data_IF_764810357506
#
_entry.id   IF_764810357506
#
_cell.length_a   1.000
_cell.length_b   1.000
_cell.length_c   1.000
_cell.angle_alpha   90.00
_cell.angle_beta   90.00
_cell.angle_gamma   90.00
#
_symmetry.space_group_name_H-M   'P 1'
#
loop_
_entity.id
_entity.type
_entity.pdbx_description
1 polymer ?
#
# COMPACT_ATOMS: atom_id res chain seq x y z
N UNK A 1 20.65 14.08 16.43
CA UNK A 1 21.08 14.76 17.51
C UNK A 1 21.35 16.12 17.99
N UNK A 2 20.86 17.36 17.38
CA UNK A 2 21.27 18.39 17.87
C UNK A 2 20.39 18.65 19.23
N UNK A 3 21.09 18.90 20.40
CA UNK A 3 20.83 19.66 21.21
C UNK A 3 21.17 20.79 21.55
N UNK A 4 20.36 21.99 21.57
CA UNK A 4 20.56 23.45 21.68
C UNK A 4 21.18 23.45 23.24
N UNK A 5 22.06 23.66 24.02
CA UNK A 5 22.81 23.67 25.24
C UNK A 5 22.45 25.03 25.35
N UNK A 6 21.89 25.88 25.68
CA UNK A 6 22.28 27.67 25.96
C UNK A 6 23.03 27.74 27.24
N UNK A 7 24.57 27.36 26.38
CA UNK A 7 25.88 27.75 27.30
C UNK A 7 26.20 29.19 28.02
N UNK A 8 26.23 29.64 28.69
CA UNK A 8 26.84 30.90 29.54
C UNK A 8 28.04 30.58 30.02
N UNK A 9 29.33 30.25 29.61
CA UNK A 9 30.60 29.85 30.41
C UNK A 9 31.07 31.06 31.20
N UNK A 10 30.60 31.11 32.41
CA UNK A 10 31.58 31.84 33.42
C UNK A 10 32.08 31.45 34.31
N UNK A 11 33.01 30.83 34.56
CA UNK A 11 34.07 30.30 35.47
C UNK A 11 33.42 29.39 36.03
N UNK A 12 34.50 28.23 36.66
CA UNK A 12 34.78 27.08 37.24
C UNK A 12 34.25 26.43 38.03
N UNK A 13 33.04 26.32 38.15
CA UNK A 13 31.72 25.19 38.70
C UNK A 13 31.24 24.09 37.66
N UNK A 14 32.20 23.27 37.91
CA UNK A 14 31.42 21.82 37.30
C UNK A 14 30.26 21.65 38.04
N UNK A 15 28.81 22.01 37.84
CA UNK A 15 27.49 21.95 38.32
C UNK A 15 27.21 20.20 37.70
N UNK A 16 27.38 19.50 38.77
CA UNK A 16 26.72 18.01 38.27
C UNK A 16 25.25 18.57 38.01
N UNK A 17 24.13 18.71 37.11
CA UNK A 17 22.84 18.40 36.66
C UNK A 17 22.16 17.27 36.89
N UNK A 18 21.66 17.28 37.66
CA UNK A 18 20.60 15.69 37.81
C UNK A 18 19.50 16.13 37.07
N UNK A 19 19.47 15.34 35.93
CA UNK A 19 18.07 15.18 35.32
C UNK A 19 16.73 14.41 35.93
N UNK A 20 15.95 15.18 36.57
CA UNK A 20 14.96 14.77 37.24
C UNK A 20 14.00 14.55 36.23
N UNK A 21 12.71 13.81 35.90
CA UNK A 21 11.65 13.59 35.16
C UNK A 21 11.18 14.93 35.95
N UNK A 22 10.21 15.90 34.64
CA UNK A 22 9.40 17.23 34.68
C UNK A 22 8.32 16.72 35.18
N UNK A 23 7.85 17.83 36.30
CA UNK A 23 7.24 17.44 36.97
C UNK A 23 5.82 18.34 36.12
N UNK A 24 4.61 17.90 36.70
CA UNK A 24 3.29 18.61 36.10
C UNK A 24 3.26 20.28 36.63
N UNK A 25 4.04 20.67 37.49
CA UNK A 25 4.18 22.13 37.87
C UNK A 25 4.99 22.44 36.91
N UNK A 26 6.34 21.73 36.16
CA UNK A 26 7.17 21.90 35.51
C UNK A 26 7.40 22.42 34.13
N UNK A 27 6.15 21.60 33.37
CA UNK A 27 5.94 21.47 32.20
C UNK A 27 5.10 22.77 32.15
N UNK A 28 3.71 22.92 32.87
CA UNK A 28 3.34 24.13 33.01
C UNK A 28 3.70 25.32 33.29
N UNK A 29 4.75 25.51 33.80
CA UNK A 29 5.35 26.41 34.11
C UNK A 29 6.52 27.00 32.64
N UNK A 30 7.07 25.81 32.37
CA UNK A 30 8.04 26.16 31.25
C UNK A 30 6.90 26.20 29.92
N UNK A 31 5.63 25.91 29.55
CA UNK A 31 4.76 26.57 28.69
C UNK A 31 4.11 27.80 29.17
N UNK A 32 4.10 27.99 30.11
CA UNK A 32 3.47 29.74 30.57
C UNK A 32 5.31 30.90 30.73
N UNK A 33 6.44 30.21 30.94
CA UNK A 33 7.29 31.02 30.44
C UNK A 33 7.64 31.13 29.32
N UNK A 34 7.57 30.05 28.75
CA UNK A 34 7.65 30.20 26.92
C UNK A 34 6.62 31.38 26.36
N UNK A 35 5.76 31.25 27.13
CA UNK A 35 4.16 32.16 26.97
C UNK A 35 4.49 33.63 27.47
N UNK A 36 4.99 33.23 28.50
CA UNK A 36 5.33 35.13 29.21
C UNK A 36 6.23 35.61 28.37
N UNK A 37 7.74 34.97 28.08
CA UNK A 37 8.66 35.34 27.21
C UNK A 37 8.00 36.36 25.76
N UNK A 38 7.23 35.58 25.47
CA UNK A 38 6.66 35.87 24.11
C UNK A 38 5.35 36.82 24.37
N UNK A 39 5.40 37.53 25.57
CA UNK A 39 4.71 38.84 25.68
C UNK A 39 3.21 37.85 25.56
N UNK A 40 2.33 37.01 26.21
CA UNK A 40 1.06 36.59 25.83
C UNK A 40 0.75 36.40 27.51
N UNK A 41 -0.52 36.39 27.38
CA UNK A 41 -1.40 35.85 29.13
C UNK A 41 -1.56 34.32 28.84
N UNK A 42 -1.76 33.34 30.31
CA UNK A 42 -1.38 32.08 30.08
C UNK A 42 -2.68 31.39 29.22
N UNK A 43 -4.52 32.77 29.27
CA UNK A 43 -5.13 32.10 28.43
C UNK A 43 -5.03 32.57 26.91
N UNK A 44 -3.80 32.70 26.48
CA UNK A 44 -3.40 32.76 25.05
C UNK A 44 -2.52 31.64 24.34
N UNK A 45 -2.39 30.83 25.20
CA UNK A 45 -1.45 29.47 24.51
C UNK A 45 -2.55 28.98 23.32
N UNK A 46 -3.95 28.63 23.50
CA UNK A 46 -4.87 28.60 22.43
C UNK A 46 -4.43 29.94 21.19
N UNK A 47 -4.96 31.20 21.23
CA UNK A 47 -4.40 32.28 20.12
C UNK A 47 -2.61 33.03 19.60
N UNK A 48 -2.31 31.74 20.75
CA UNK A 48 -0.05 32.07 20.10
C UNK A 48 0.06 30.78 19.80
N UNK A 49 -0.27 29.80 19.81
CA UNK A 49 -0.12 28.15 18.89
C UNK A 49 -0.91 28.50 17.02
N UNK A 50 -1.79 30.02 17.50
CA UNK A 50 -2.67 29.77 16.30
C UNK A 50 -1.91 30.99 15.13
N UNK A 51 -0.32 31.37 15.71
CA UNK A 51 0.07 32.48 15.09
C UNK A 51 1.52 31.91 14.84
N UNK A 52 2.34 30.88 14.33
CA UNK A 52 3.90 31.14 14.09
C UNK A 52 3.81 29.85 14.32
N UNK A 53 4.25 28.80 13.46
CA UNK A 53 4.26 27.16 13.12
C UNK A 53 5.68 26.82 14.19
N UNK A 54 6.50 27.83 14.45
CA UNK A 54 7.77 27.20 15.23
C UNK A 54 7.81 27.22 16.64
N UNK A 55 6.45 27.91 16.99
CA UNK A 55 6.31 27.92 18.39
C UNK A 55 4.98 26.45 18.98
N UNK A 56 4.12 26.45 17.47
CA UNK A 56 3.86 24.66 17.77
C UNK A 56 4.31 23.87 18.13
N UNK A 57 5.74 23.59 17.45
CA UNK A 57 6.64 22.69 17.79
C UNK A 57 7.39 22.38 18.92
N UNK A 58 7.19 23.61 19.58
CA UNK A 58 7.74 23.77 21.12
C UNK A 58 6.62 22.87 22.15
N UNK A 59 5.74 23.09 21.96
CA UNK A 59 4.39 22.89 22.26
C UNK A 59 4.26 21.29 22.06
N UNK A 60 4.33 21.30 20.57
CA UNK A 60 4.26 19.42 20.83
C UNK A 60 5.14 18.69 21.03
N UNK A 61 6.97 19.00 21.60
CA UNK A 61 7.70 18.79 22.20
C UNK A 61 7.62 18.26 23.80
N UNK A 62 6.95 19.63 24.03
CA UNK A 62 6.40 19.41 25.68
C UNK A 62 5.78 18.66 26.03
N UNK A 63 4.68 18.31 25.20
CA UNK A 63 3.49 17.93 25.86
C UNK A 63 3.85 16.16 25.27
N UNK A 64 4.69 15.82 24.39
CA UNK A 64 5.11 14.40 24.20
C UNK A 64 5.89 13.95 25.36
N UNK A 65 6.59 14.58 26.03
CA UNK A 65 7.41 14.23 27.30
C UNK A 65 6.88 14.51 28.44
N UNK A 66 5.27 14.73 28.63
CA UNK A 66 4.37 15.30 29.55
C UNK A 66 3.62 14.04 29.88
N UNK A 67 3.51 13.52 31.54
CA UNK A 67 3.10 12.45 31.47
C UNK A 67 1.73 12.95 32.26
N UNK A 68 0.63 12.46 31.74
CA UNK A 68 -0.62 13.22 32.57
C UNK A 68 -0.49 12.47 33.96
N UNK A 69 -1.09 12.49 34.88
CA UNK A 69 -1.48 12.36 36.51
C UNK A 69 -2.94 11.92 36.39
N UNK A 70 -3.52 12.22 34.86
CA UNK A 70 -5.13 12.48 35.64
C UNK A 70 -6.07 12.36 33.91
N UNK A 71 -7.33 12.83 33.83
CA UNK A 71 -7.75 12.86 32.79
C UNK A 71 -7.55 14.26 31.35
N UNK A 72 -7.23 14.14 30.53
CA UNK A 72 -7.25 15.15 29.67
C UNK A 72 -8.23 16.63 30.63
N UNK A 73 -8.01 17.52 30.69
CA UNK A 73 -8.91 18.63 30.57
C UNK A 73 -9.42 19.10 29.34
N UNK A 74 -10.54 20.26 29.20
CA UNK A 74 -10.74 20.53 28.34
C UNK A 74 -9.85 21.34 27.19
N UNK A 75 -8.70 22.37 28.07
CA UNK A 75 -7.88 22.84 27.45
C UNK A 75 -7.19 22.18 26.87
N UNK A 76 -6.63 21.47 27.56
CA UNK A 76 -5.58 20.44 27.00
C UNK A 76 -5.55 19.11 25.50
N UNK A 77 -7.27 19.06 25.45
CA UNK A 77 -7.54 18.68 24.43
C UNK A 77 -7.88 19.69 23.32
N UNK A 78 -8.04 20.77 23.36
CA UNK A 78 -8.05 21.96 22.02
C UNK A 78 -6.25 22.00 21.68
N UNK A 79 -5.04 22.02 23.13
CA UNK A 79 -3.92 22.23 22.21
C UNK A 79 -3.34 20.71 21.53
N UNK A 80 -4.08 20.00 21.97
CA UNK A 80 -3.41 18.19 21.46
C UNK A 80 -4.24 18.31 19.99
N UNK A 81 -5.52 18.99 19.65
CA UNK A 81 -6.14 19.14 18.10
C UNK A 81 -5.48 19.94 17.43
N UNK A 82 -4.97 21.10 17.76
CA UNK A 82 -4.04 22.00 17.16
C UNK A 82 -2.65 21.62 16.69
N UNK A 83 -1.77 20.45 17.44
CA UNK A 83 -0.94 20.01 17.60
C UNK A 83 -1.63 18.75 16.02
N UNK A 84 -2.65 17.46 16.66
CA UNK A 84 -3.21 17.05 15.12
C UNK A 84 -3.35 17.47 14.17
N UNK A 85 -4.07 18.76 14.18
CA UNK A 85 -4.21 19.73 12.71
C UNK A 85 -3.31 20.01 11.70
N UNK A 86 -1.99 20.65 12.71
CA UNK A 86 -1.00 20.50 12.11
C UNK A 86 -0.48 20.35 10.80
N UNK A 87 -0.51 21.16 10.01
CA UNK A 87 -0.17 20.93 8.17
C UNK A 87 2.18 21.00 8.15
N UNK A 88 2.64 20.81 9.61
CA UNK A 88 4.20 20.70 9.68
C UNK A 88 4.82 19.68 10.23
N UNK A 89 5.26 18.62 9.29
CA UNK A 89 5.47 17.43 9.25
C UNK A 89 6.57 16.86 11.20
N UNK A 90 7.08 18.46 11.41
CA UNK A 90 7.94 18.32 12.40
C UNK A 90 7.28 18.46 13.72
N UNK A 91 5.86 19.11 13.53
CA UNK A 91 4.87 18.83 14.22
C UNK A 91 4.23 17.51 14.55
N UNK A 92 3.84 17.29 13.71
CA UNK A 92 3.35 15.74 13.38
C UNK A 92 4.04 14.34 13.96
N UNK A 93 5.66 14.71 13.91
CA UNK A 93 6.09 13.96 14.43
C UNK A 93 6.26 13.35 15.78
N UNK A 94 5.70 14.79 16.52
CA UNK A 94 5.66 14.73 18.30
C UNK A 94 4.21 14.00 18.17
N UNK A 95 3.18 14.46 17.60
CA UNK A 95 2.26 14.11 17.72
C UNK A 95 1.67 12.61 17.55
N UNK A 96 2.40 11.59 16.99
CA UNK A 96 2.88 10.25 16.80
C UNK A 96 2.85 9.84 18.38
N UNK A 97 3.50 10.05 18.76
CA UNK A 97 4.00 10.10 19.89
C UNK A 97 3.06 10.09 20.92
N UNK A 98 2.79 11.43 21.02
CA UNK A 98 1.48 12.05 21.62
C UNK A 98 0.12 11.23 21.65
N UNK A 99 -0.22 10.35 20.16
CA UNK A 99 -1.22 9.85 19.84
C UNK A 99 -1.01 8.34 20.49
N UNK A 100 0.00 7.53 21.13
CA UNK A 100 0.63 6.58 21.94
C UNK A 100 0.42 6.56 23.39
N UNK A 101 0.37 8.01 24.12
CA UNK A 101 0.42 8.56 25.12
C UNK A 101 -0.82 8.78 25.34
N UNK A 102 -1.65 9.10 24.72
CA UNK A 102 -3.36 9.54 24.82
C UNK A 102 -4.35 8.06 25.17
N UNK A 103 -3.41 6.92 24.01
CA UNK A 103 -4.52 6.08 23.67
C UNK A 103 -3.91 5.13 25.04
N UNK A 104 -3.27 4.76 26.05
CA UNK A 104 -2.99 4.44 27.25
C UNK A 104 -4.07 4.53 28.18
N UNK A 105 -4.43 5.99 28.01
CA UNK A 105 -5.61 6.53 28.97
C UNK A 105 -7.03 6.48 28.32
N UNK A 106 -7.22 7.16 27.21
CA UNK A 106 -8.35 7.21 26.13
C UNK A 106 -8.39 6.86 24.69
N UNK A 107 -8.41 5.61 24.07
CA UNK A 107 -8.01 5.06 23.40
C UNK A 107 -9.25 5.71 22.11
N UNK A 108 -10.16 6.36 22.31
CA UNK A 108 -11.09 6.85 21.59
C UNK A 108 -10.57 7.90 21.19
N UNK A 109 -10.14 8.95 22.02
CA UNK A 109 -9.63 10.23 21.81
C UNK A 109 -8.76 10.64 20.90
N UNK A 110 -7.62 9.45 20.96
CA UNK A 110 -6.57 9.41 20.55
C UNK A 110 -6.91 8.93 19.05
N UNK A 111 -8.12 8.10 19.06
CA UNK A 111 -8.46 7.80 17.22
C UNK A 111 -9.39 9.23 16.76
N UNK A 112 -9.85 9.97 17.60
CA UNK A 112 -10.35 10.85 17.62
C UNK A 112 -9.34 12.14 16.96
N UNK A 113 -8.16 12.21 17.46
CA UNK A 113 -7.19 13.42 17.38
C UNK A 113 -5.99 12.91 16.08
N UNK A 114 -6.42 11.32 16.07
CA UNK A 114 -5.74 11.12 14.88
C UNK A 114 -6.44 11.15 13.50
N UNK A 115 -7.35 11.64 13.26
CA UNK A 115 -8.79 11.50 12.36
C UNK A 115 -8.74 12.95 12.27
N UNK A 116 -7.76 14.26 12.81
CA UNK A 116 -7.73 15.34 12.51
C UNK A 116 -5.97 15.72 11.54
N UNK A 117 -5.60 14.49 11.27
CA UNK A 117 -4.17 14.57 10.53
C UNK A 117 -4.52 14.60 9.09
N UNK A 118 -4.02 15.62 8.54
CA UNK A 118 -3.92 16.09 7.37
C UNK A 118 -2.52 14.59 6.47
N UNK A 119 -2.49 13.69 6.50
CA UNK A 119 -2.05 12.24 6.03
C UNK A 119 -1.10 12.89 4.99
N UNK A 120 -1.17 13.66 3.87
CA UNK A 120 -0.75 14.15 2.64
C UNK A 120 0.10 14.86 3.04
N UNK A 121 0.31 16.01 4.08
CA UNK A 121 1.65 16.69 4.49
C UNK A 121 2.75 15.74 5.57
N UNK A 122 1.19 14.67 6.42
CA UNK A 122 2.44 14.15 7.51
C UNK A 122 3.86 13.13 6.45
N UNK A 123 3.52 13.01 5.27
CA UNK A 123 4.31 12.24 4.87
C UNK A 123 5.07 10.87 5.17
N UNK A 124 6.06 10.94 5.47
CA UNK A 124 6.69 9.80 6.02
C UNK A 124 6.28 9.12 7.68
N UNK A 125 6.00 10.30 8.09
CA UNK A 125 5.35 10.24 9.63
C UNK A 125 3.89 9.88 10.39
N UNK A 126 3.01 9.50 8.77
CA UNK A 126 2.15 8.80 8.48
C UNK A 126 1.97 7.67 8.41
N UNK A 127 2.72 6.98 8.41
CA UNK A 127 2.68 5.26 8.53
C UNK A 127 2.69 5.16 10.30
N UNK A 128 3.34 5.88 11.25
CA UNK A 128 3.81 5.87 12.54
C UNK A 128 1.89 5.89 13.28
N UNK A 129 1.81 6.76 12.60
CA UNK A 129 0.04 6.95 13.30
C UNK A 129 -0.90 5.32 12.78
N UNK A 130 -0.60 4.92 11.61
CA UNK A 130 -1.12 3.66 10.88
C UNK A 130 -0.40 2.62 11.96
N UNK A 131 0.74 2.57 12.52
CA UNK A 131 1.02 1.57 13.41
C UNK A 131 0.31 1.27 14.79
N UNK A 132 0.01 2.99 14.66
CA UNK A 132 -0.82 2.78 16.36
C UNK A 132 -2.46 2.01 15.80
N UNK A 133 -2.64 2.38 15.11
CA UNK A 133 -4.57 2.30 14.46
C UNK A 133 -4.47 0.67 13.93
N UNK A 134 -3.23 -0.19 13.81
CA UNK A 134 -3.04 -1.48 13.83
C UNK A 134 -2.56 -2.21 15.20
N UNK A 135 -2.47 -1.73 15.85
CA UNK A 135 -1.87 -2.20 17.08
C UNK A 135 -2.40 -2.28 18.44
N UNK A 136 -3.15 -3.52 17.99
CA UNK A 136 -4.57 -3.65 19.56
C UNK A 136 -4.16 -3.34 20.62
N UNK A 137 -2.88 -3.56 21.47
CA UNK A 137 -2.50 -3.31 22.81
C UNK A 137 -2.34 -1.63 22.83
N UNK A 138 -2.16 -0.94 21.62
CA UNK A 138 -2.17 0.51 22.14
C UNK A 138 -3.54 1.10 21.89
N UNK A 139 -4.58 0.69 20.03
CA UNK A 139 -5.46 1.11 19.98
C UNK A 139 -5.98 0.04 19.73
N UNK A 140 -7.39 -0.87 20.85
CA UNK A 140 -8.01 -1.66 20.08
C UNK A 140 -9.05 -1.24 18.96
N UNK A 141 -9.69 -2.59 17.93
CA UNK A 141 -10.17 -2.20 16.97
C UNK A 141 -11.62 -1.72 17.63
N UNK A 142 -12.09 -1.87 18.22
CA UNK A 142 -13.52 -1.67 19.34
C UNK A 142 -13.14 -0.21 20.03
N UNK A 143 -11.96 0.67 19.74
CA UNK A 143 -12.19 1.89 20.42
C UNK A 143 -12.48 2.95 19.04
N UNK A 144 -12.18 2.75 17.46
CA UNK A 144 -12.49 2.91 16.20
C UNK A 144 -13.60 2.56 15.94
N UNK A 145 -14.66 3.43 15.92
CA UNK A 145 -16.44 3.72 15.29
C UNK A 145 -16.02 3.98 13.60
N UNK A 146 -16.93 3.24 13.20
CA UNK A 146 -17.03 3.46 11.55
C UNK A 146 -16.50 4.21 10.88
N UNK A 147 -17.63 5.70 11.52
CA UNK A 147 -17.42 6.67 10.89
C UNK A 147 -16.05 7.13 10.57
N UNK A 148 -15.07 6.76 12.02
CA UNK A 148 -13.84 6.53 12.05
C UNK A 148 -12.98 6.36 10.93
N UNK A 149 -13.05 5.04 10.65
CA UNK A 149 -12.69 3.74 9.77
C UNK A 149 -12.56 4.46 8.40
N UNK A 150 -14.41 5.04 7.90
CA UNK A 150 -14.58 5.42 6.84
C UNK A 150 -13.80 7.13 6.74
N UNK A 151 -13.81 7.92 7.81
CA UNK A 151 -12.52 8.83 7.50
C UNK A 151 -11.10 8.88 6.83
N UNK A 152 -10.34 8.05 7.83
CA UNK A 152 -9.13 7.44 7.87
C UNK A 152 -8.99 6.96 6.80
N UNK A 153 -9.89 5.88 6.07
CA UNK A 153 -9.87 5.80 4.68
C UNK A 153 -9.59 6.72 3.75
N UNK A 154 -10.65 7.58 3.91
CA UNK A 154 -11.12 8.58 2.80
C UNK A 154 -10.05 9.63 2.75
N UNK A 155 -9.09 9.91 3.68
CA UNK A 155 -7.87 10.45 3.86
C UNK A 155 -6.39 10.09 3.08
N UNK A 156 -6.55 8.62 2.75
CA UNK A 156 -5.60 7.96 1.78
C UNK A 156 -5.93 8.37 0.39
N UNK A 157 -6.83 8.83 0.16
CA UNK A 157 -6.94 9.04 -1.34
C UNK A 157 -5.95 9.93 -1.96
N UNK A 158 -5.56 10.84 -1.74
CA UNK A 158 -4.24 11.92 -1.76
C UNK A 158 -2.52 11.55 -1.26
N UNK A 159 -2.62 10.59 -0.64
CA UNK A 159 -1.20 9.90 -0.27
C UNK A 159 -0.46 9.73 -1.56
N UNK A 160 0.39 10.12 -1.74
CA UNK A 160 1.43 9.51 -3.41
C UNK A 160 1.23 7.62 -2.97
N UNK A 161 1.67 7.26 -2.10
CA UNK A 161 1.89 5.42 -2.14
C UNK A 161 0.94 4.76 -1.02
N UNK A 162 0.29 3.70 -1.00
CA UNK A 162 -0.22 3.05 -0.29
C UNK A 162 0.76 1.52 0.27
N UNK A 163 2.38 2.19 -0.01
CA UNK A 163 3.13 0.51 -0.28
C UNK A 163 3.53 0.72 1.56
N UNK A 164 3.34 1.57 2.38
CA UNK A 164 3.53 1.64 4.01
C UNK A 164 3.41 0.37 4.61
N UNK A 165 4.05 -0.01 5.39
CA UNK A 165 3.84 -1.41 5.94
C UNK A 165 2.76 -1.41 7.09
N UNK A 166 2.69 -0.06 7.74
CA UNK A 166 1.56 0.46 8.53
C UNK A 166 0.06 0.48 8.03
N UNK A 167 0.28 0.98 6.90
CA UNK A 167 -0.89 1.25 5.58
C UNK A 167 -1.65 0.35 5.85
N UNK A 168 -0.83 -0.53 5.04
CA UNK A 168 -1.36 -1.76 4.32
C UNK A 168 -1.77 -2.76 5.55
N UNK A 169 -1.17 -2.72 6.76
CA UNK A 169 -1.67 -3.15 8.01
C UNK A 169 -3.07 -2.55 8.25
N UNK A 170 -3.40 -1.53 8.34
CA UNK A 170 -4.43 -0.62 8.63
C UNK A 170 -5.65 -1.27 7.73
N UNK A 171 -5.45 -0.98 6.31
CA UNK A 171 -6.53 -1.52 5.17
C UNK A 171 -7.19 -2.68 5.03
N UNK A 172 -6.36 -3.55 5.20
CA UNK A 172 -6.15 -5.07 5.25
C UNK A 172 -7.15 -5.44 7.10
N UNK A 173 -7.35 -4.54 7.92
CA UNK A 173 -8.69 -4.60 8.79
C UNK A 173 -9.60 -3.61 8.52
N UNK A 174 -8.90 -2.63 7.48
CA UNK A 174 -10.63 -2.06 7.45
C UNK A 174 -11.49 -2.49 6.36
N UNK A 175 -10.57 -3.50 5.53
CA UNK A 175 -11.17 -4.14 4.16
C UNK A 175 -12.18 -5.10 5.08
N UNK A 176 -11.84 -5.83 6.29
CA UNK A 176 -13.21 -6.72 6.97
C UNK A 176 -14.43 -5.83 7.83
N UNK A 177 -13.84 -4.99 7.75
CA UNK A 177 -15.34 -3.68 8.47
C UNK A 177 -15.96 -3.02 7.44
N UNK A 178 -15.06 -2.19 6.73
CA UNK A 178 -16.03 -1.65 5.81
C UNK A 178 -15.16 -1.60 4.19
N UNK A 179 -15.37 -2.71 3.65
CA UNK A 179 -14.95 -3.33 2.30
C UNK A 179 -15.36 -1.92 1.10
N UNK A 180 -16.62 -1.97 1.19
CA UNK A 180 -17.51 -0.60 0.07
C UNK A 180 -16.35 0.32 -0.33
N UNK A 181 -16.03 0.78 1.07
CA UNK A 181 -15.50 2.12 1.23
C UNK A 181 -13.86 2.24 0.95
N UNK A 182 -12.88 0.74 1.59
CA UNK A 182 -12.15 0.34 0.76
C UNK A 182 -11.92 0.11 -0.93
N UNK A 183 -12.92 0.28 -1.49
CA UNK A 183 -12.70 0.31 -2.77
C UNK A 183 -13.19 1.25 -3.27
N UNK A 184 -14.02 2.56 -2.93
CA UNK A 184 -14.43 3.45 -3.34
C UNK A 184 -13.34 4.58 -3.23
N UNK A 185 -11.95 3.90 -1.82
CA UNK A 185 -10.96 4.90 -2.07
C UNK A 185 -10.00 4.42 -3.36
N UNK A 186 -10.21 2.78 -3.67
CA UNK A 186 -9.08 2.57 -4.24
C UNK A 186 -9.78 2.95 -6.32
N UNK A 187 -11.22 3.12 -6.36
CA UNK A 187 -11.38 3.93 -7.52
C UNK A 187 -11.24 4.95 -7.67
N UNK A 188 -11.24 5.85 -6.39
CA UNK A 188 -11.14 6.82 -6.64
C UNK A 188 -9.41 7.38 -6.88
N UNK A 189 -8.69 6.66 -6.13
CA UNK A 189 -7.36 6.72 -6.77
C UNK A 189 -7.07 6.14 -8.32
N UNK A 190 -7.41 5.49 -8.62
CA UNK A 190 -7.29 5.38 -9.72
C UNK A 190 -7.81 5.98 -11.00
N UNK A 191 -9.00 7.02 -10.61
CA UNK A 191 -8.98 8.00 -11.37
C UNK A 191 -8.15 8.79 -11.59
N UNK A 192 -7.58 9.59 -10.24
CA UNK A 192 -6.10 10.29 -9.76
C UNK A 192 -5.33 9.93 -10.77
N UNK A 193 -4.91 8.74 -10.81
CA UNK A 193 -4.06 7.95 -11.79
C UNK A 193 -4.06 8.34 -12.93
N UNK A 194 -5.11 7.78 -13.52
CA UNK A 194 -5.44 7.84 -15.34
C UNK A 194 -5.03 9.09 -15.70
N UNK A 195 -5.51 10.61 -14.74
CA UNK A 195 -5.25 11.96 -15.04
C UNK A 195 -4.20 12.48 -15.10
N UNK A 196 -3.52 11.81 -13.92
CA UNK A 196 -1.85 12.46 -13.81
C UNK A 196 -1.19 12.00 -14.31
N UNK A 197 -0.06 12.77 -14.71
CA UNK A 197 1.32 12.58 -15.35
C UNK A 197 2.51 11.69 -14.29
N UNK A 198 2.03 12.00 -12.65
CA UNK A 198 2.92 12.04 -11.67
C UNK A 198 3.06 10.13 -11.31
N UNK A 199 4.16 9.57 -12.28
CA UNK A 199 4.21 8.30 -11.64
C UNK A 199 4.09 7.95 -10.90
N UNK A 200 5.18 8.42 -9.55
CA UNK A 200 5.01 8.39 -8.12
C UNK A 200 3.80 8.30 -7.35
N UNK A 201 2.93 8.05 -8.15
CA UNK A 201 1.38 8.50 -7.62
C UNK A 201 0.86 6.85 -8.03
N UNK A 202 0.84 5.56 -6.86
CA UNK A 202 0.30 4.31 -6.87
C UNK A 202 -1.15 3.90 -6.29
N UNK A 203 -2.02 3.82 -6.79
CA UNK A 203 -3.25 3.31 -5.99
C UNK A 203 -3.14 2.22 -5.44
N UNK A 204 -2.63 1.19 -5.61
CA UNK A 204 -2.87 0.03 -4.82
C UNK A 204 -1.17 -1.25 -6.04
N UNK A 205 -0.13 -1.69 -5.02
CA UNK A 205 0.39 -2.32 -5.92
C UNK A 205 0.12 -4.11 -4.97
N UNK A 206 0.60 -4.83 -5.32
CA UNK A 206 0.86 -6.42 -4.66
C UNK A 206 1.90 -5.75 -3.71
N UNK A 207 2.07 -6.94 -2.65
CA UNK A 207 3.20 -6.77 -2.10
C UNK A 207 4.41 -7.71 -2.67
N UNK A 208 5.58 -7.54 -2.41
CA UNK A 208 7.18 -8.37 -2.35
C UNK A 208 6.50 -9.61 -1.96
N UNK A 209 6.27 -9.74 -1.19
CA UNK A 209 5.88 -11.66 -0.12
C UNK A 209 4.40 -12.31 -1.25
N UNK A 210 3.98 -11.54 -2.41
CA UNK A 210 2.94 -11.84 -2.71
C UNK A 210 1.69 -11.34 -2.10
N UNK A 211 1.42 -11.18 -0.42
CA UNK A 211 0.17 -10.61 0.13
C UNK A 211 -0.81 -9.82 -1.16
N UNK A 212 -1.52 -9.77 -0.23
CA UNK A 212 -2.77 -8.47 -0.32
C UNK A 212 -3.57 -8.09 0.54
N UNK A 213 -4.55 -7.40 0.61
CA UNK A 213 -5.21 -7.07 1.68
C UNK A 213 -6.35 -8.14 2.26
N UNK A 214 -6.36 -9.72 1.51
CA UNK A 214 -7.05 -10.97 1.54
C UNK A 214 -8.24 -10.12 1.53
N UNK A 215 -9.12 -9.25 0.20
CA UNK A 215 -10.06 -9.36 -0.10
C UNK A 215 -10.98 -10.19 0.05
N UNK A 216 -10.67 -11.70 -0.50
CA UNK A 216 -11.45 -12.79 -1.58
C UNK A 216 -11.46 -13.59 0.28
N UNK A 217 -10.84 -13.48 1.34
CA UNK A 217 -11.21 -14.08 2.53
C UNK A 217 -12.38 -13.37 3.61
N UNK A 218 -13.00 -12.15 2.92
CA UNK A 218 -14.07 -11.87 3.43
C UNK A 218 -15.05 -11.97 2.72
N UNK A 219 -16.27 -11.89 3.74
CA UNK A 219 -17.67 -12.68 3.01
C UNK A 219 -18.47 -12.28 2.17
N UNK A 220 -18.53 -11.18 1.67
CA UNK A 220 -18.71 -10.35 0.68
C UNK A 220 -17.76 -10.19 0.12
N UNK A 221 -16.25 -10.54 -0.32
CA UNK A 221 -15.06 -10.45 -1.16
C UNK A 221 -15.46 -10.58 -2.44
N UNK A 222 -15.88 -11.43 -3.21
CA UNK A 222 -16.31 -11.72 -4.26
C UNK A 222 -17.52 -10.40 -4.75
N UNK A 223 -18.17 -10.32 -4.30
CA UNK A 223 -19.48 -9.72 -4.41
C UNK A 223 -18.66 -7.61 -4.49
N UNK A 224 -17.79 -8.01 -3.83
CA UNK A 224 -17.31 -6.79 -3.58
C UNK A 224 -16.41 -6.26 -5.01
N UNK A 225 -15.30 -7.46 -4.95
CA UNK A 225 -14.44 -7.63 -6.38
C UNK A 225 -15.19 -7.12 -7.60
N UNK A 226 -16.15 -8.02 -7.69
CA UNK A 226 -17.47 -7.72 -9.20
C UNK A 226 -17.92 -6.46 -9.13
N UNK A 227 -18.51 -5.78 -8.10
CA UNK A 227 -19.01 -4.53 -8.15
C UNK A 227 -17.61 -3.63 -8.80
N UNK A 228 -16.62 -3.75 -8.08
CA UNK A 228 -15.07 -3.26 -8.79
C UNK A 228 -14.71 -3.06 -10.48
N UNK A 229 -14.70 -4.44 -11.20
CA UNK A 229 -14.67 -5.30 -12.21
C UNK A 229 -15.73 -4.69 -12.84
N UNK A 230 -16.99 -4.54 -12.95
CA UNK A 230 -18.04 -4.07 -13.45
C UNK A 230 -17.90 -2.15 -13.75
N UNK A 231 -17.39 -1.79 -12.58
CA UNK A 231 -16.89 -0.20 -12.69
C UNK A 231 -16.06 -0.04 -13.51
N UNK A 232 -14.99 -1.04 -13.61
CA UNK A 232 -13.95 -1.07 -14.55
C UNK A 232 -14.13 -1.08 -16.24
N UNK A 233 -15.70 -1.82 -16.31
CA UNK A 233 -15.88 -1.77 -17.51
C UNK A 233 -16.50 -0.86 -17.89
N UNK A 234 -17.08 0.19 -17.07
CA UNK A 234 -17.74 1.32 -17.40
C UNK A 234 -16.73 2.38 -17.72
N UNK A 235 -15.99 2.68 -17.05
CA UNK A 235 -15.06 3.66 -17.02
C UNK A 235 -14.16 3.53 -18.35
N UNK A 236 -13.75 4.90 -18.93
CA UNK A 236 -13.13 5.39 -19.96
C UNK A 236 -11.88 4.74 -19.40
N UNK A 237 -11.33 3.85 -20.29
CA UNK A 237 -10.10 3.17 -20.14
C UNK A 237 -8.76 3.30 -20.89
N UNK A 238 -7.99 4.29 -20.74
CA UNK A 238 -6.52 4.66 -21.55
C UNK A 238 -5.95 3.35 -21.08
N UNK A 239 -4.88 2.76 -21.94
CA UNK A 239 -3.92 1.60 -21.43
C UNK A 239 -2.91 1.55 -20.55
N UNK A 240 -3.17 2.83 -19.82
CA UNK A 240 -2.26 2.80 -18.55
C UNK A 240 -2.95 2.94 -17.36
N UNK A 241 -4.42 3.24 -17.37
CA UNK A 241 -5.26 3.26 -16.46
C UNK A 241 -5.30 1.33 -16.43
N UNK A 242 -5.59 0.68 -17.49
CA UNK A 242 -6.09 -0.60 -17.43
C UNK A 242 -4.78 -1.52 -17.13
N UNK A 243 -3.75 -1.30 -17.41
CA UNK A 243 -2.52 -2.20 -16.52
C UNK A 243 -2.25 -1.27 -14.58
N UNK A 244 -3.11 -0.35 -14.20
CA UNK A 244 -2.62 -0.18 -13.40
C UNK A 244 -3.94 -0.95 -12.17
N UNK A 245 -5.07 -1.34 -13.28
CA UNK A 245 -6.48 -2.07 -12.67
C UNK A 245 -6.13 -4.05 -12.11
N UNK A 246 -5.28 -3.98 -12.91
CA UNK A 246 -4.74 -5.05 -12.28
C UNK A 246 -3.49 -5.26 -11.30
N UNK A 247 -2.79 -4.07 -10.89
CA UNK A 247 -1.94 -3.75 -9.72
C UNK A 247 -2.75 -3.90 -8.57
N UNK A 248 -3.93 -2.85 -8.74
CA UNK A 248 -4.97 -3.18 -7.88
C UNK A 248 -5.30 -3.95 -7.10
N UNK A 249 -6.15 -5.07 -8.39
CA UNK A 249 -5.91 -6.39 -7.92
C UNK A 249 -5.61 -7.56 -7.15
N UNK A 250 -4.36 -7.19 -7.99
CA UNK A 250 -3.06 -8.28 -7.37
C UNK A 250 -2.84 -7.71 -5.78
N UNK A 251 -2.96 -6.48 -5.32
CA UNK A 251 -2.78 -5.35 -4.17
C UNK A 251 -4.28 -5.73 -3.47
N UNK A 252 -5.38 -5.81 -3.35
CA UNK A 252 -6.73 -6.57 -3.01
C UNK A 252 -6.50 -7.97 -2.91
N UNK A 253 -6.14 -8.73 -3.57
CA UNK A 253 -6.49 -10.36 -3.16
C UNK A 253 -4.79 -11.11 -3.27
N UNK A 254 -3.71 -10.81 -3.74
CA UNK A 254 -2.49 -11.46 -3.55
C UNK A 254 -1.84 -11.89 -4.40
N UNK A 255 -2.09 -13.40 -4.18
CA UNK A 255 -1.47 -14.26 -5.05
C UNK A 255 -2.92 -15.25 -5.52
N UNK A 256 -3.16 -15.60 -6.84
CA UNK A 256 -4.21 -15.71 -7.38
C UNK A 256 -4.76 -17.27 -7.02
N UNK A 257 -5.66 -17.53 -6.24
CA UNK A 257 -6.48 -18.62 -5.94
C UNK A 257 -7.27 -19.32 -6.74
N UNK A 258 -7.73 -20.74 -6.71
CA UNK A 258 -8.81 -20.71 -7.60
C UNK A 258 -10.09 -20.32 -6.93
N UNK A 259 -10.53 -19.12 -6.47
CA UNK A 259 -11.88 -18.94 -6.06
C UNK A 259 -12.12 -17.85 -6.60
N UNK A 260 -10.53 -16.62 -6.66
CA UNK A 260 -10.44 -15.65 -7.88
C UNK A 260 -10.36 -15.70 -9.39
N UNK A 261 -9.90 -17.41 -9.49
CA UNK A 261 -9.61 -17.03 -11.17
C UNK A 261 -11.15 -18.34 -11.57
N UNK A 262 -11.88 -18.77 -11.01
CA UNK A 262 -13.48 -19.37 -11.38
C UNK A 262 -13.94 -17.65 -11.18
N UNK A 263 -13.92 -16.97 -10.10
CA UNK A 263 -14.87 -15.51 -10.25
C UNK A 263 -14.18 -15.05 -11.73
N UNK A 264 -12.93 -14.51 -12.34
CA UNK A 264 -12.91 -13.78 -13.17
C UNK A 264 -13.44 -14.53 -14.83
N UNK A 265 -13.37 -16.08 -14.62
CA UNK A 265 -14.14 -17.07 -15.51
C UNK A 265 -15.50 -17.05 -15.92
N UNK A 266 -16.19 -16.75 -14.66
CA UNK A 266 -17.57 -16.80 -14.58
C UNK A 266 -17.99 -15.63 -14.74
N UNK A 267 -17.07 -14.09 -14.82
CA UNK A 267 -17.41 -13.16 -14.80
C UNK A 267 -17.02 -12.59 -16.55
N UNK A 268 -16.12 -12.76 -17.28
CA UNK A 268 -15.78 -12.71 -18.35
C UNK A 268 -16.80 -13.51 -19.55
N UNK A 269 -17.02 -15.26 -19.25
CA UNK A 269 -17.54 -15.77 -20.26
C UNK A 269 -19.39 -15.17 -20.15
N UNK A 270 -19.75 -14.24 -19.44
CA UNK A 270 -21.32 -13.77 -19.90
C UNK A 270 -20.84 -12.38 -20.30
N UNK A 271 -19.94 -11.74 -20.58
CA UNK A 271 -19.75 -10.52 -20.94
C UNK A 271 -19.43 -10.41 -22.41
N UNK A 272 -18.52 -9.08 -22.98
CA UNK A 272 -18.15 -8.66 -24.24
C UNK A 272 -16.96 -8.55 -23.84
N UNK A 273 -16.23 -7.92 -25.26
CA UNK A 273 -14.57 -7.31 -25.47
C UNK A 273 -14.04 -6.70 -24.41
N UNK A 274 -14.77 -5.51 -23.96
CA UNK A 274 -14.37 -4.88 -22.45
C UNK A 274 -14.25 -5.52 -21.47
N UNK A 275 -14.92 -6.76 -21.06
CA UNK A 275 -14.55 -7.68 -19.95
C UNK A 275 -13.74 -8.25 -20.19
N UNK A 276 -13.13 -9.29 -21.50
CA UNK A 276 -11.94 -9.73 -21.54
C UNK A 276 -10.73 -8.75 -21.23
N UNK A 277 -10.75 -7.64 -22.20
CA UNK A 277 -9.50 -6.89 -21.31
C UNK A 277 -9.30 -6.24 -20.13
N UNK A 278 -10.42 -6.37 -19.05
CA UNK A 278 -10.32 -6.12 -17.98
C UNK A 278 -9.72 -7.17 -17.61
N UNK A 279 -10.13 -8.59 -17.70
CA UNK A 279 -9.87 -9.72 -17.29
C UNK A 279 -8.41 -9.72 -17.55
N UNK A 280 -7.87 -9.57 -18.46
CA UNK A 280 -6.38 -9.68 -19.06
C UNK A 280 -5.58 -8.75 -18.25
N UNK A 281 -6.10 -7.57 -18.33
CA UNK A 281 -5.42 -6.77 -17.35
C UNK A 281 -4.98 -7.44 -15.88
N UNK A 282 -5.98 -7.87 -15.10
CA UNK A 282 -5.84 -8.56 -14.17
C UNK A 282 -4.81 -10.01 -14.42
N UNK A 283 -5.52 -10.68 -15.40
CA UNK A 283 -4.71 -11.99 -15.50
C UNK A 283 -2.73 -11.66 -15.67
N UNK A 284 -2.74 -10.27 -16.74
CA UNK A 284 -1.40 -10.01 -16.16
C UNK A 284 -0.65 -9.73 -15.11
N UNK A 285 -0.83 -9.42 -13.92
CA UNK A 285 -0.55 -9.47 -12.62
C UNK A 285 -0.29 -10.97 -11.57
N UNK A 286 -1.00 -12.08 -12.64
CA UNK A 286 -0.81 -13.22 -11.82
C UNK A 286 0.74 -13.76 -11.55
N UNK A 287 0.36 -14.67 -10.53
CA UNK A 287 2.23 -15.48 -10.44
C UNK A 287 2.07 -16.04 -11.50
N UNK A 288 3.58 -16.21 -12.12
CA UNK A 288 4.14 -16.95 -12.80
C UNK A 288 4.15 -18.28 -13.06
N UNK A 289 3.53 -19.01 -11.98
CA UNK A 289 3.22 -20.32 -12.17
C UNK A 289 1.51 -20.92 -12.02
N UNK A 290 0.90 -19.77 -12.43
CA UNK A 290 -0.26 -20.22 -13.18
C UNK A 290 -0.59 -21.14 -13.83
N UNK A 291 0.33 -21.52 -15.12
CA UNK A 291 -0.10 -22.17 -16.10
C UNK A 291 0.57 -23.63 -16.01
N UNK A 292 1.08 -23.68 -14.50
CA UNK A 292 1.56 -25.23 -14.32
C UNK A 292 0.80 -25.55 -13.02
N UNK A 293 0.21 -24.44 -12.42
CA UNK A 293 -0.95 -24.70 -11.15
C UNK A 293 -2.71 -25.36 -11.26
N UNK A 294 -2.73 -24.21 -12.12
CA UNK A 294 -4.42 -23.70 -12.83
C UNK A 294 -4.42 -24.14 -14.12
N UNK A 295 -3.69 -25.11 -15.18
CA UNK A 295 -3.84 -25.58 -16.17
C UNK A 295 -5.62 -25.75 -16.74
N UNK A 296 -6.11 -26.05 -15.98
CA UNK A 296 -7.81 -26.39 -16.65
C UNK A 296 -8.60 -24.90 -16.57
N UNK A 297 -7.88 -23.94 -15.48
CA UNK A 297 -8.27 -22.66 -15.65
C UNK A 297 -8.10 -21.87 -17.32
N UNK A 298 -6.59 -22.13 -17.55
CA UNK A 298 -5.94 -21.48 -18.55
C UNK A 298 -6.64 -21.75 -19.92
N UNK A 299 -7.23 -23.14 -20.14
CA UNK A 299 -8.10 -23.67 -21.05
C UNK A 299 -9.55 -23.00 -21.59
N UNK A 300 -10.41 -22.82 -20.11
CA UNK A 300 -11.54 -22.65 -19.93
C UNK A 300 -11.35 -20.87 -20.16
N UNK A 301 -10.46 -20.49 -19.66
CA UNK A 301 -10.76 -18.92 -19.84
C UNK A 301 -10.15 -18.45 -21.61
N UNK A 302 -9.65 -19.36 -22.24
CA UNK A 302 -9.16 -19.09 -23.75
C UNK A 302 -10.37 -18.95 -24.39
N UNK A 303 -11.06 -20.53 -23.82
CA UNK A 303 -12.20 -20.95 -24.70
C UNK A 303 -13.56 -19.64 -24.66
N UNK A 304 -13.74 -19.58 -23.12
CA UNK A 304 -14.26 -17.87 -23.13
C UNK A 304 -13.97 -17.03 -24.15
N UNK A 305 -12.71 -16.45 -23.78
CA UNK A 305 -12.35 -15.58 -24.51
C UNK A 305 -12.85 -15.53 -26.12
N UNK A 306 -12.21 -16.94 -26.52
CA UNK A 306 -13.12 -17.31 -28.55
C UNK A 306 -14.52 -16.97 -28.55
N UNK A 307 -15.50 -17.59 -27.45
CA UNK A 307 -16.90 -16.96 -27.47
C UNK A 307 -16.97 -15.83 -28.10
N UNK A 308 -15.68 -14.47 -27.46
CA UNK A 308 -16.21 -13.46 -27.35
C UNK A 308 -15.54 -13.02 -28.66
N UNK A 309 -14.63 -13.38 -28.82
CA UNK A 309 -14.03 -13.08 -30.24
C UNK A 309 -12.41 -12.95 -30.38
N UNK A 310 -11.79 -13.20 -31.87
CA UNK A 310 -10.10 -13.25 -31.61
C UNK A 310 -9.27 -12.25 -30.82
N UNK A 311 -9.44 -11.31 -31.12
CA UNK A 311 -9.17 -10.00 -30.05
C UNK A 311 -9.01 -10.58 -28.48
N UNK A 312 -9.81 -10.86 -27.97
CA UNK A 312 -10.46 -11.07 -26.74
C UNK A 312 -9.38 -12.16 -26.58
N UNK A 313 -9.03 -13.24 -27.47
CA UNK A 313 -8.23 -14.52 -27.27
C UNK A 313 -6.55 -13.81 -26.89
N UNK A 314 -6.24 -12.98 -27.64
CA UNK A 314 -5.44 -12.29 -28.41
C UNK A 314 -4.49 -11.73 -27.38
N UNK A 315 -5.43 -10.76 -26.37
CA UNK A 315 -5.39 -10.17 -25.01
C UNK A 315 -5.19 -11.06 -23.87
N UNK A 316 -5.88 -12.03 -23.75
CA UNK A 316 -5.60 -13.26 -22.99
C UNK A 316 -4.41 -14.08 -23.15
N UNK A 317 -4.06 -14.58 -24.16
CA UNK A 317 -2.86 -15.27 -24.33
C UNK A 317 -1.53 -14.14 -24.01
N UNK A 318 -1.25 -12.47 -24.90
CA UNK A 318 -0.54 -11.69 -24.24
C UNK A 318 -0.25 -11.34 -22.26
N UNK A 319 -1.58 -11.59 -21.79
CA UNK A 319 -1.40 -11.10 -20.24
C UNK A 319 -0.88 -12.53 -19.75
N UNK A 320 -1.76 -13.57 -19.95
CA UNK A 320 -0.96 -15.12 -19.72
C UNK A 320 0.36 -15.28 -19.88
N UNK A 321 0.88 -14.87 -20.94
CA UNK A 321 2.52 -14.85 -21.37
C UNK A 321 3.09 -14.19 -20.39
N UNK A 322 2.86 -12.68 -20.49
CA UNK A 322 2.91 -11.80 -19.87
C UNK A 322 3.88 -12.13 -18.21
N UNK A 323 2.35 -12.53 -17.67
CA UNK A 323 2.54 -12.70 -16.47
C UNK A 323 3.66 -14.20 -15.98
N UNK A 324 3.35 -15.33 -16.70
CA UNK A 324 4.48 -15.96 -16.83
C UNK A 324 5.95 -16.24 -17.31
N UNK A 325 6.03 -14.97 -17.49
CA UNK A 325 7.51 -14.64 -17.89
C UNK A 325 8.06 -13.66 -16.41
N UNK A 326 7.02 -12.97 -15.61
CA UNK A 326 7.16 -12.13 -14.47
C UNK A 326 7.85 -12.77 -13.60
N UNK A 327 9.17 -12.02 -12.49
CA UNK A 327 9.37 -12.52 -11.35
C UNK A 327 10.82 -12.62 -11.69
N UNK A 328 11.49 -12.74 -10.34
CA UNK A 328 13.02 -13.19 -10.59
C UNK A 328 13.63 -14.19 -10.94
N UNK A 329 14.25 -14.38 -12.32
CA UNK A 329 15.02 -15.21 -12.77
C UNK A 329 16.68 -14.84 -12.06
N UNK A 330 17.21 -16.27 -12.05
CA UNK A 330 18.70 -16.45 -11.25
C UNK A 330 19.07 -18.17 -12.62
N UNK A 331 20.38 -17.63 -12.96
CA UNK A 331 21.28 -18.81 -13.82
C UNK A 331 22.85 -18.10 -13.11
N UNK A 332 23.73 -19.22 -13.48
CA UNK A 332 24.97 -19.08 -13.43
C UNK A 332 25.49 -18.74 -15.35
N UNK A 333 26.23 -17.76 -15.33
CA UNK A 333 26.86 -17.03 -16.14
C UNK A 333 26.54 -18.18 -17.54
N UNK A 334 25.93 -17.99 -18.29
CA UNK A 334 26.13 -19.11 -19.61
C UNK A 334 25.18 -20.14 -19.66
N UNK A 335 24.29 -20.64 -18.21
CA UNK A 335 23.56 -21.63 -18.13
C UNK A 335 22.43 -21.19 -18.51
N UNK A 336 21.13 -21.73 -19.31
CA UNK A 336 19.94 -21.73 -18.94
C UNK A 336 19.29 -21.29 -18.05
N UNK A 337 18.33 -20.69 -18.30
CA UNK A 337 17.43 -20.44 -16.92
C UNK A 337 16.24 -21.44 -16.45
N UNK A 338 16.80 -22.22 -14.94
CA UNK A 338 15.65 -22.95 -14.84
C UNK A 338 13.97 -22.86 -15.37
N UNK A 339 13.42 -21.66 -15.09
CA UNK A 339 12.49 -21.46 -15.67
C UNK A 339 12.21 -21.87 -16.56
N UNK A 340 12.94 -21.28 -17.97
CA UNK A 340 13.17 -21.91 -19.16
C UNK A 340 12.96 -22.76 -19.82
N UNK A 341 13.84 -24.02 -18.96
CA UNK A 341 13.86 -25.58 -19.06
C UNK A 341 12.40 -25.85 -18.65
N UNK A 342 12.19 -25.29 -17.32
CA UNK A 342 10.59 -25.86 -17.13
C UNK A 342 10.01 -25.80 -17.89
N UNK A 343 9.34 -24.34 -18.88
CA UNK A 343 8.69 -23.65 -19.80
C UNK A 343 8.49 -24.45 -20.89
N UNK A 344 10.09 -24.91 -21.20
CA UNK A 344 10.14 -25.48 -22.50
C UNK A 344 9.33 -26.62 -22.56
N UNK A 345 10.10 -27.90 -21.14
CA UNK A 345 9.18 -28.90 -21.03
C UNK A 345 7.62 -29.02 -20.76
N UNK A 346 7.29 -28.09 -20.16
CA UNK A 346 6.05 -28.44 -20.12
C UNK A 346 4.95 -27.54 -21.26
N UNK A 347 5.51 -26.50 -22.19
CA UNK A 347 4.99 -26.37 -22.94
C UNK A 347 4.97 -27.50 -24.26
N UNK A 348 6.06 -28.13 -24.24
CA UNK A 348 5.88 -29.33 -25.15
C UNK A 348 5.03 -30.60 -24.58
N UNK A 349 4.81 -31.06 -23.52
CA UNK A 349 3.76 -31.89 -22.89
C UNK A 349 2.47 -31.18 -23.09
N UNK A 350 1.84 -29.70 -23.09
CA UNK A 350 0.65 -29.51 -23.35
C UNK A 350 0.37 -29.72 -24.85
N UNK A 351 1.43 -29.03 -25.83
CA UNK A 351 1.22 -29.65 -27.12
C UNK A 351 0.89 -30.62 -27.77
N UNK A 352 1.83 -31.85 -27.21
CA UNK A 352 1.42 -33.08 -27.40
C UNK A 352 -0.19 -33.42 -26.76
N UNK A 353 -0.96 -32.89 -26.07
CA UNK A 353 -2.40 -33.20 -25.41
C UNK A 353 -3.12 -32.40 -26.58
N UNK A 354 -2.78 -31.36 -26.99
CA UNK A 354 -3.94 -30.08 -27.30
C UNK A 354 -3.68 -30.49 -28.89
N UNK A 355 -5.26 -30.17 -29.49
CA UNK A 355 -4.77 -30.02 -30.76
C UNK A 355 -4.75 -28.85 -31.13
N UNK A 356 -4.46 -28.70 -32.61
CA UNK A 356 -4.42 -27.14 -33.29
C UNK A 356 -5.21 -26.36 -33.54
N UNK A 357 -6.36 -27.03 -32.61
CA UNK A 357 -7.99 -25.91 -32.86
C UNK A 357 -8.17 -25.78 -31.55
N UNK A 358 -7.49 -26.22 -30.28
CA UNK A 358 -7.28 -25.47 -29.12
C UNK A 358 -7.07 -24.47 -29.15
N UNK A 359 -8.23 -23.37 -28.76
CA UNK A 359 -7.61 -22.12 -28.04
C UNK A 359 -5.99 -21.80 -27.50
N UNK A 360 -5.57 -22.91 -26.98
CA UNK A 360 -4.91 -22.51 -25.70
C UNK A 360 -3.43 -23.45 -26.67
N UNK A 361 -3.54 -23.62 -27.46
CA UNK A 361 -2.53 -24.05 -28.57
C UNK A 361 -1.71 -23.42 -28.87
N UNK A 362 -2.34 -21.82 -29.09
CA UNK A 362 -1.18 -20.84 -29.50
C UNK A 362 -0.71 -20.34 -28.51
N UNK A 363 -1.39 -19.97 -27.43
CA UNK A 363 -0.81 -19.76 -25.81
C UNK A 363 0.98 -20.85 -25.51
N UNK A 364 0.80 -22.30 -25.56
CA UNK A 364 1.52 -23.01 -25.36
C UNK A 364 2.71 -22.96 -26.55
N UNK A 365 2.61 -22.55 -28.05
CA UNK A 365 3.73 -22.60 -29.18
C UNK A 365 4.21 -21.63 -29.02
N UNK A 366 3.17 -20.36 -28.04
CA UNK A 366 4.30 -19.44 -28.12
C UNK A 366 4.93 -19.22 -26.97
N UNK A 367 4.78 -19.66 -25.61
CA UNK A 367 5.62 -20.09 -24.64
C UNK A 367 6.89 -20.72 -24.76
N UNK A 368 6.72 -22.17 -25.80
CA UNK A 368 7.65 -23.10 -26.00
C UNK A 368 8.69 -21.93 -26.62
N UNK A 369 8.16 -21.16 -27.82
CA UNK A 369 9.49 -20.20 -29.19
C UNK A 369 9.80 -19.61 -27.89
N UNK A 370 9.72 -18.57 -26.93
CA UNK A 370 9.93 -17.78 -26.04
C UNK A 370 11.48 -18.50 -25.23
N UNK A 371 10.73 -20.05 -24.73
CA UNK A 371 11.77 -20.85 -23.90
C UNK A 371 12.76 -20.96 -24.48
N UNK A 372 12.49 -21.46 -26.02
CA UNK A 372 13.69 -21.84 -26.76
C UNK A 372 14.96 -20.80 -27.31
N UNK A 373 14.33 -19.56 -27.24
CA UNK A 373 15.15 -18.39 -27.74
C UNK A 373 16.13 -18.03 -26.49
N UNK A 374 15.09 -18.20 -25.41
CA UNK A 374 15.84 -17.91 -24.02
C UNK A 374 17.34 -18.77 -23.91
N UNK A 375 17.10 -19.92 -23.69
CA UNK A 375 18.13 -21.21 -23.66
C UNK A 375 19.08 -20.79 -24.70
N UNK A 376 18.73 -20.68 -26.04
CA UNK A 376 19.62 -20.63 -26.82
C UNK A 376 20.58 -19.53 -27.17
N UNK A 377 20.13 -18.37 -26.18
CA UNK A 377 20.72 -17.32 -25.72
C UNK A 377 21.66 -17.36 -25.07
N UNK A 378 21.13 -18.15 -23.68
CA UNK A 378 22.33 -18.52 -22.70
C UNK A 378 23.33 -19.21 -23.11
N UNK A 379 23.11 -20.30 -24.21
CA UNK A 379 24.35 -20.97 -24.61
C UNK A 379 25.05 -20.17 -25.61
N UNK A 380 24.83 -19.11 -26.11
CA UNK A 380 25.60 -18.15 -27.12
C UNK A 380 26.51 -17.51 -26.28
N UNK A 381 26.22 -16.85 -24.92
CA UNK A 381 26.83 -16.51 -24.03
C UNK A 381 27.83 -17.46 -23.52
N UNK A 382 27.38 -18.47 -23.01
CA UNK A 382 28.20 -19.44 -22.84
C UNK A 382 29.43 -19.91 -24.21
N UNK A 383 29.59 -20.08 -25.25
CA UNK A 383 30.12 -19.85 -26.29
C UNK A 383 31.29 -19.18 -26.16
N UNK A 384 30.56 -17.62 -26.06
CA UNK A 384 31.58 -16.72 -26.35
C UNK A 384 32.53 -16.16 -25.33
N UNK A 385 32.23 -16.94 -23.87
CA UNK A 385 33.10 -17.03 -22.62
C UNK A 385 34.32 -17.49 -22.56
N UNK A 386 33.72 -19.00 -23.01
CA UNK A 386 34.79 -19.86 -23.51
C UNK A 386 35.71 -19.47 -24.52
N UNK A 387 35.33 -18.57 -25.45
CA UNK A 387 36.11 -18.40 -26.58
C UNK A 387 37.48 -17.41 -25.95
N UNK A 388 36.64 -15.78 -24.39
CA UNK A 388 37.37 -15.28 -24.64
C UNK A 388 38.31 -15.88 -23.61
N UNK A 389 38.04 -17.06 -22.91
CA UNK A 389 38.85 -17.66 -22.04
C UNK A 389 40.69 -18.50 -22.87
N UNK A 390 40.30 -18.42 -23.88
CA UNK A 390 41.20 -19.27 -24.43
C UNK A 390 42.03 -18.33 -25.52
N UNK A 391 42.16 -16.99 -25.11
CA UNK A 391 42.63 -16.15 -26.13
C UNK A 391 43.95 -15.50 -24.77
#
# INVERSE_FOLDING_TARGET
MHQAATVTLSGNHVQTVEIRPLTKSDAKTLATEVLAQCGGPASAAEAIALKSPDKLHLVAEAYARYEPSGEYSKDEILILQMIFEAGDPMVLRFATSLALQVAKRNPTLAVELICKVDFTTAGDVADDFFMWLTHQNSIPAEAIREDQWRHVVSALVNVPTLDGYWIRGFLKKAIRIIPDDVISLLKARLAIAAESKNWAYTPLRKEHNGEGLALMNHENGERVLRDFLDWAVQEPSCDAMLYTIGDVVAGLCGSYDARLLDLLLSWMSQGIEAHALVVSAVLRNAQGDLIYEFQQFVRDILYAAEVIGTEAVEHVIAAISSATWSGPRGTAPGEPFPEDLRLEKHATEMLGTLSRLDPAYELFSELLREAKRGIARQRRVKEAMDADEEE
#
